data_IF_647056283890
#
_entry.id   IF_647056283890
#
_cell.length_a   1.000
_cell.length_b   1.000
_cell.length_c   1.000
_cell.angle_alpha   90.00
_cell.angle_beta   90.00
_cell.angle_gamma   90.00
#
_symmetry.space_group_name_H-M   'P 1'
#
loop_
_entity.id
_entity.type
_entity.pdbx_description
1 polymer ?
#
# COMPACT_ATOMS: atom_id res chain seq x y z
N UNK A 1 -3.31 13.00 9.69
CA UNK A 1 -3.81 13.16 8.44
C UNK A 1 -5.37 12.72 7.93
N UNK A 2 -5.84 11.50 7.96
CA UNK A 2 -6.67 10.55 8.44
C UNK A 2 -7.94 9.87 9.54
N UNK A 3 -6.11 9.56 9.91
CA UNK A 3 -6.50 9.54 11.82
C UNK A 3 -6.67 10.21 12.88
N UNK A 4 -6.44 11.20 12.16
CA UNK A 4 -6.21 12.60 13.44
C UNK A 4 -7.23 13.49 13.57
N UNK A 5 -8.22 13.69 12.55
CA UNK A 5 -9.47 14.20 12.15
C UNK A 5 -10.52 13.71 13.04
N UNK A 6 -11.60 14.65 13.29
CA UNK A 6 -12.54 14.64 14.46
C UNK A 6 -13.98 14.55 13.51
N UNK A 7 -14.73 13.68 13.03
CA UNK A 7 -14.37 12.37 13.85
C UNK A 7 -12.97 11.86 12.67
N UNK A 8 -12.91 10.32 13.20
CA UNK A 8 -11.37 9.68 12.53
C UNK A 8 -11.89 9.42 11.20
N UNK A 9 -11.55 9.43 10.15
CA UNK A 9 -12.30 9.39 8.71
C UNK A 9 -11.70 7.60 8.18
N UNK A 10 -12.83 7.65 7.47
CA UNK A 10 -12.81 5.69 6.98
C UNK A 10 -11.90 6.00 5.81
N UNK A 11 -10.82 5.05 5.74
CA UNK A 11 -9.38 5.45 4.66
C UNK A 11 -9.36 4.19 3.86
N UNK A 12 -8.92 4.23 2.55
CA UNK A 12 -7.88 2.58 1.88
C UNK A 12 -6.43 2.66 2.71
N UNK A 13 -6.33 1.88 3.10
CA UNK A 13 -4.71 1.75 3.53
C UNK A 13 -4.16 1.10 2.25
N UNK A 14 -3.23 1.81 1.20
CA UNK A 14 -2.82 1.16 -0.09
C UNK A 14 -0.82 0.41 0.34
N UNK A 15 -0.87 0.13 1.56
CA UNK A 15 0.47 -0.21 2.26
C UNK A 15 1.53 0.38 1.20
N UNK A 16 1.60 1.73 1.22
CA UNK A 16 2.58 2.21 0.35
C UNK A 16 4.23 2.15 0.30
N UNK A 17 4.75 1.54 1.95
CA UNK A 17 5.82 1.66 2.34
C UNK A 17 6.38 -0.22 1.58
N UNK A 18 5.34 -0.73 1.73
CA UNK A 18 5.57 -2.05 0.93
C UNK A 18 5.67 -2.62 -0.62
N UNK A 19 4.77 -1.01 -0.83
CA UNK A 19 4.74 -1.43 -2.63
C UNK A 19 6.30 -0.52 -2.90
N UNK A 20 6.75 0.57 -1.93
CA UNK A 20 7.96 0.83 -2.83
C UNK A 20 9.08 -0.15 -2.27
N UNK A 21 9.42 -1.20 -1.28
CA UNK A 21 9.97 -2.05 -0.72
C UNK A 21 9.74 -2.95 -2.09
N UNK A 22 9.06 -3.26 -2.53
CA UNK A 22 9.02 -4.31 -3.98
C UNK A 22 9.17 -4.11 -5.22
N UNK A 23 8.92 -3.04 -5.49
CA UNK A 23 9.83 -1.87 -6.43
C UNK A 23 10.66 -1.89 -6.62
N UNK A 24 11.49 -1.40 -5.64
CA UNK A 24 12.66 -1.13 -5.56
C UNK A 24 13.91 -2.27 -5.62
N UNK A 25 13.32 -3.50 -5.17
CA UNK A 25 13.36 -4.76 -4.96
C UNK A 25 13.57 -5.80 -6.55
N UNK A 26 12.32 -5.39 -7.19
CA UNK A 26 12.41 -5.29 -8.39
C UNK A 26 13.05 -4.67 -9.53
N UNK A 27 12.95 -3.65 -9.41
CA UNK A 27 14.47 -2.99 -10.13
C UNK A 27 15.70 -2.94 -9.81
N UNK A 28 16.20 -3.80 -9.03
CA UNK A 28 17.48 -4.00 -8.35
C UNK A 28 17.61 -5.54 -9.20
N UNK A 29 16.37 -6.34 -9.23
CA UNK A 29 16.93 -7.54 -9.94
C UNK A 29 16.78 -7.51 -11.29
N UNK A 30 15.83 -6.67 -12.02
CA UNK A 30 16.22 -6.36 -13.42
C UNK A 30 17.58 -5.96 -13.56
N UNK A 31 18.21 -5.32 -12.77
CA UNK A 31 19.60 -4.34 -13.15
C UNK A 31 20.39 -5.38 -13.08
N UNK A 32 20.14 -6.60 -12.04
CA UNK A 32 21.06 -7.48 -11.85
C UNK A 32 21.30 -8.75 -13.45
N UNK A 33 20.28 -8.04 -14.11
CA UNK A 33 20.21 -9.14 -15.91
C UNK A 33 18.95 -10.19 -15.12
N UNK A 34 18.42 -10.20 -13.68
CA UNK A 34 17.48 -11.20 -13.41
C UNK A 34 16.53 -11.71 -14.68
N UNK A 35 16.20 -12.77 -14.76
CA UNK A 35 14.30 -12.73 -15.25
C UNK A 35 13.46 -12.62 -14.30
N UNK A 36 12.65 -11.56 -14.82
CA UNK A 36 11.61 -11.17 -13.53
C UNK A 36 10.53 -10.81 -13.92
N UNK A 37 9.38 -11.87 -13.05
CA UNK A 37 8.10 -11.83 -13.14
C UNK A 37 7.39 -10.47 -12.69
N UNK A 38 6.28 -10.31 -13.75
CA UNK A 38 4.78 -9.89 -13.32
C UNK A 38 4.49 -10.17 -11.33
N UNK A 39 4.57 -8.71 -10.65
CA UNK A 39 4.00 -9.09 -9.44
C UNK A 39 2.76 -8.73 -9.15
N UNK A 40 2.09 -9.40 -8.44
CA UNK A 40 0.34 -9.35 -8.21
C UNK A 40 -0.05 -7.76 -7.41
N UNK A 41 1.30 -7.43 -7.33
CA UNK A 41 1.30 -5.95 -5.88
C UNK A 41 0.50 -6.36 -4.10
N UNK A 42 -0.23 -5.63 -3.56
CA UNK A 42 -0.29 -5.64 -2.66
C UNK A 42 -1.89 -4.82 -2.54
N UNK A 43 -2.24 -5.40 -2.15
CA UNK A 43 -4.02 -5.54 -2.07
C UNK A 43 -4.21 -4.56 -0.95
N UNK A 44 -5.11 -3.42 -1.38
CA UNK A 44 -5.71 -2.05 -0.64
C UNK A 44 -6.21 -3.04 0.48
N UNK A 45 -6.41 -2.57 1.63
CA UNK A 45 -7.33 -2.78 2.76
C UNK A 45 -8.32 -1.55 2.86
N UNK A 46 -9.34 -2.05 3.64
CA UNK A 46 -10.56 -1.18 3.49
C UNK A 46 -9.99 -0.75 5.59
N UNK A 47 -10.02 0.39 6.14
CA UNK A 47 -9.97 0.24 7.29
C UNK A 47 -11.14 1.65 7.48
N UNK A 48 -12.28 0.98 8.78
CA UNK A 48 -13.07 1.41 8.78
C UNK A 48 -12.58 2.67 9.99
N UNK A 49 -13.36 3.69 10.02
CA UNK A 49 -13.30 4.31 11.22
C UNK A 49 -14.86 4.94 11.71
N UNK A 50 -14.91 5.79 12.26
CA UNK A 50 -16.17 6.33 13.39
C UNK A 50 -17.05 7.52 11.87
N UNK A 51 -16.10 8.03 10.77
CA UNK A 51 -17.03 8.64 9.78
C UNK A 51 -18.04 7.82 8.98
N UNK A 52 -17.62 6.32 8.97
CA UNK A 52 -18.47 5.45 8.15
C UNK A 52 -19.72 4.11 9.07
N UNK A 53 -19.53 4.33 10.45
CA UNK A 53 -20.25 3.90 11.20
C UNK A 53 -21.67 4.68 11.60
N UNK A 54 -22.77 4.68 11.36
CA UNK A 54 -24.13 4.70 11.73
C UNK A 54 -24.78 4.63 13.29
#
# INVERSE_FOLDING_TARGET
>A
VARESLPPLTAVNMHLDEVARQAITLLFDLLAGKKVSHSDGIMPELVVRASTCR
#
